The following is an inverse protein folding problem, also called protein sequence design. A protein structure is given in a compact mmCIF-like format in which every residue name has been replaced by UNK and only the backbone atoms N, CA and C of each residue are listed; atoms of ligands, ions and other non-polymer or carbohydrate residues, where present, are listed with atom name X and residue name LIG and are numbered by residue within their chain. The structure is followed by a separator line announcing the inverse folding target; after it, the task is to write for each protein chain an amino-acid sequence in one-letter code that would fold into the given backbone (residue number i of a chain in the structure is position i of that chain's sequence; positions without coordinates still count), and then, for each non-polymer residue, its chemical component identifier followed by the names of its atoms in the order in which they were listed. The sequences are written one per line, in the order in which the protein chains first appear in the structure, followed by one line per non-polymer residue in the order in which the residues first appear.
data_IF_548318271465
#
_entry.id   IF_548318271465
#
_cell.length_a   1.000
_cell.length_b   1.000
_cell.length_c   1.000
_cell.angle_alpha   90.00
_cell.angle_beta   90.00
_cell.angle_gamma   90.00
#
_symmetry.space_group_name_H-M   'P 1'
#
loop_
_entity.id
_entity.type
_entity.pdbx_description
1 polymer ?
#
# COMPACT_ATOMS: atom_id res chain seq x y z
N UNK A 1 -27.77 13.23 -15.76
CA UNK A 1 -26.58 13.28 -16.56
C UNK A 1 -25.37 14.03 -15.37
N UNK A 2 -25.35 13.57 -14.68
CA UNK A 2 -24.08 13.53 -13.35
C UNK A 2 -23.23 13.55 -13.95
N UNK A 3 -22.31 14.59 -14.35
CA UNK A 3 -20.95 14.48 -15.06
C UNK A 3 -19.51 14.56 -13.72
N UNK A 4 -19.92 13.50 -12.70
CA UNK A 4 -19.05 13.31 -11.71
C UNK A 4 -18.02 12.56 -12.08
N UNK A 5 -17.78 11.59 -13.26
CA UNK A 5 -17.15 11.23 -13.40
C UNK A 5 -16.02 11.32 -14.90
N UNK A 6 -14.93 11.98 -14.82
CA UNK A 6 -14.05 11.73 -15.35
C UNK A 6 -14.43 10.71 -17.16
N UNK A 7 -14.53 11.40 -18.05
CA UNK A 7 -14.99 10.37 -19.42
C UNK A 7 -13.48 9.25 -20.03
N UNK A 8 -12.40 9.98 -19.29
CA UNK A 8 -10.88 9.53 -19.82
C UNK A 8 -10.46 8.57 -18.87
N UNK A 9 -10.13 7.21 -19.04
CA UNK A 9 -9.98 6.70 -18.18
C UNK A 9 -8.41 6.77 -17.84
N UNK A 10 -7.91 7.88 -17.74
CA UNK A 10 -6.29 8.11 -17.80
C UNK A 10 -5.58 7.93 -16.62
N UNK A 11 -6.95 8.22 -15.60
CA UNK A 11 -6.01 7.70 -14.15
C UNK A 11 -5.71 6.39 -13.90
N UNK A 12 -6.40 5.63 -14.05
CA UNK A 12 -6.65 3.95 -14.55
C UNK A 12 -5.56 3.45 -15.03
N UNK A 13 -5.07 3.99 -16.56
CA UNK A 13 -4.10 3.32 -17.00
C UNK A 13 -3.08 3.88 -16.97
N UNK A 14 -2.38 4.86 -15.95
CA UNK A 14 -1.59 5.54 -15.27
C UNK A 14 -1.01 4.43 -14.14
N UNK A 15 -2.21 4.14 -13.26
CA UNK A 15 -1.86 3.24 -12.25
C UNK A 15 -1.30 2.13 -12.53
N UNK A 16 -2.70 0.97 -13.81
CA UNK A 16 -2.42 0.11 -14.21
C UNK A 16 -0.93 -0.15 -15.10
N UNK A 17 -0.14 1.19 -15.67
CA UNK A 17 1.58 1.09 -16.13
C UNK A 17 2.24 1.59 -14.90
N UNK A 18 1.85 1.23 -13.72
CA UNK A 18 2.83 1.76 -12.70
C UNK A 18 3.05 0.20 -11.74
N UNK A 19 2.02 -0.66 -12.30
CA UNK A 19 1.92 -2.15 -11.52
C UNK A 19 2.52 -3.06 -12.63
N UNK A 20 2.40 -2.78 -13.82
CA UNK A 20 2.93 -3.35 -15.37
C UNK A 20 4.74 -3.73 -15.29
N UNK A 21 5.29 -2.36 -15.24
CA UNK A 21 6.32 -1.84 -14.66
C UNK A 21 6.44 -2.54 -13.98
N UNK A 22 6.57 -2.38 -12.54
CA UNK A 22 6.98 -2.80 -11.27
C UNK A 22 6.74 -4.55 -11.37
N UNK A 23 5.82 -5.13 -11.86
CA UNK A 23 5.80 -6.35 -11.98
C UNK A 23 6.82 -6.80 -13.21
N UNK A 24 7.37 -6.48 -14.17
CA UNK A 24 8.43 -6.46 -15.05
C UNK A 24 9.96 -6.38 -14.61
N UNK A 25 10.18 -5.24 -13.74
CA UNK A 25 10.82 -4.90 -12.53
C UNK A 25 11.54 -6.34 -11.47
N UNK A 26 9.86 -6.71 -10.76
CA UNK A 26 10.24 -7.27 -9.55
C UNK A 26 10.87 -8.87 -10.38
N UNK A 27 11.85 -9.05 -9.27
CA UNK A 27 12.59 -10.26 -9.03
C UNK A 27 11.62 -11.85 -8.95
N UNK A 28 10.16 -11.49 -7.98
CA UNK A 28 9.13 -11.95 -7.72
C UNK A 28 8.19 -12.38 -8.26
N UNK A 29 7.63 -11.62 -9.42
CA UNK A 29 6.20 -11.91 -10.18
C UNK A 29 6.88 -12.72 -11.12
N UNK A 30 7.57 -14.09 -10.89
CA UNK A 30 7.70 -14.90 -12.29
C UNK A 30 6.51 -15.95 -11.54
N UNK A 31 5.86 -16.49 -10.02
CA UNK A 31 5.43 -17.16 -9.87
C UNK A 31 3.75 -16.85 -9.01
N UNK A 32 2.91 -17.58 -9.31
CA UNK A 32 1.92 -17.13 -8.87
C UNK A 32 1.51 -16.65 -7.15
N UNK A 33 2.47 -17.68 -6.60
CA UNK A 33 2.27 -16.89 -5.07
C UNK A 33 3.24 -15.35 -4.89
N UNK A 34 3.96 -15.68 -5.64
CA UNK A 34 5.11 -14.04 -5.46
C UNK A 34 4.19 -13.16 -6.50
N UNK A 35 3.30 -13.77 -7.36
CA UNK A 35 2.36 -12.00 -7.73
C UNK A 35 1.50 -11.55 -6.58
N UNK A 36 0.75 -12.93 -5.51
CA UNK A 36 0.06 -12.23 -4.54
C UNK A 36 0.37 -11.53 -4.16
N UNK A 37 1.71 -11.86 -3.42
CA UNK A 37 2.36 -11.05 -2.30
C UNK A 37 2.99 -9.51 -2.93
N UNK A 38 3.07 -9.36 -4.10
CA UNK A 38 3.52 -8.54 -4.75
C UNK A 38 1.91 -7.51 -4.85
N UNK A 39 0.82 -8.22 -4.89
CA UNK A 39 -0.28 -7.36 -5.45
C UNK A 39 -0.89 -6.57 -3.94
N UNK A 40 -0.78 -7.44 -3.00
CA UNK A 40 -1.03 -6.99 -1.69
C UNK A 40 -0.26 -6.04 -1.34
N UNK A 41 1.26 -5.96 -1.38
CA UNK A 41 2.36 -5.02 -1.15
C UNK A 41 1.71 -3.75 -2.18
N UNK A 42 1.38 -3.78 -3.05
CA UNK A 42 1.13 -3.02 -4.46
C UNK A 42 -0.21 -2.07 -4.05
N UNK A 43 -1.26 -2.86 -3.06
CA UNK A 43 -2.24 -2.28 -2.73
C UNK A 43 -2.39 -1.68 -1.46
N UNK A 44 -1.28 -2.18 -0.49
CA UNK A 44 -1.43 -1.60 0.72
C UNK A 44 -0.19 0.11 0.25
N UNK A 45 0.46 0.23 -0.62
CA UNK A 45 1.07 1.22 -0.95
C UNK A 45 0.45 2.13 -1.16
N UNK A 46 -0.54 1.77 -2.53
CA UNK A 46 -1.46 2.87 -2.98
C UNK A 46 -2.27 3.15 -2.36
N UNK A 47 -3.01 2.23 -1.23
CA UNK A 47 -3.86 3.05 0.28
C UNK A 47 -3.41 3.20 0.99
N UNK A 48 -1.81 3.35 1.46
CA UNK A 48 -1.43 4.65 2.02
C UNK A 48 -1.36 6.14 1.42
N UNK A 49 -0.61 6.14 0.27
CA UNK A 49 -1.01 7.31 -0.82
C UNK A 49 -2.47 8.29 -1.08
N UNK A 50 -3.43 7.13 -1.10
CA UNK A 50 -4.64 7.21 -1.00
C UNK A 50 -4.76 8.42 0.30
N UNK A 51 -4.44 7.98 1.60
CA UNK A 51 -4.58 8.09 3.02
C UNK A 51 -3.93 9.64 3.13
N UNK A 52 -3.28 10.00 1.99
CA UNK A 52 -2.13 11.15 2.54
C UNK A 52 -0.91 10.44 3.53
N UNK A 53 -0.73 9.14 3.30
CA UNK A 53 0.54 8.69 4.22
C UNK A 53 1.73 8.58 3.27
N UNK A 54 2.62 9.12 3.16
CA UNK A 54 4.20 8.79 2.65
C UNK A 54 4.18 7.36 2.86
N UNK A 55 4.64 6.15 1.72
CA UNK A 55 4.73 5.11 1.61
C UNK A 55 5.96 4.54 1.48
N UNK A 56 6.85 5.09 1.98
CA UNK A 56 8.08 4.85 2.36
C UNK A 56 8.35 4.39 3.93
N UNK A 57 8.43 5.88 4.47
CA UNK A 57 7.72 5.77 5.95
C UNK A 57 7.24 4.82 6.51
N UNK A 58 5.71 4.76 5.73
CA UNK A 58 4.85 3.79 6.47
C UNK A 58 5.21 2.58 6.15
N UNK A 59 6.11 2.08 5.47
CA UNK A 59 6.75 0.39 5.45
C UNK A 59 7.61 0.77 6.29
N UNK A 60 8.63 1.59 6.49
CA UNK A 60 9.57 1.62 7.52
C UNK A 60 9.09 1.20 8.88
N UNK A 61 8.17 2.27 9.56
CA UNK A 61 7.29 1.89 10.65
C UNK A 61 6.48 1.21 10.69
N UNK A 62 5.82 0.30 10.09
CA UNK A 62 5.41 -1.47 10.20
C UNK A 62 6.33 -1.96 10.57
N UNK A 63 7.33 -2.17 9.81
CA UNK A 63 8.06 -3.14 9.99
C UNK A 63 9.13 -2.98 11.21
N UNK A 64 9.12 -1.63 11.75
CA UNK A 64 9.57 -1.72 13.04
C UNK A 64 8.64 -1.82 14.25
N UNK A 65 7.41 -1.63 13.88
CA UNK A 65 6.26 -2.07 14.97
C UNK A 65 6.28 -3.67 14.87
N UNK A 66 6.10 -4.28 13.60
CA UNK A 66 6.13 -5.51 13.72
C UNK A 66 7.96 -6.18 14.14
N UNK A 67 8.55 -5.56 14.04
CA UNK A 67 9.76 -6.13 15.08
C UNK A 67 9.92 -5.91 16.49
N UNK A 68 9.46 -4.77 17.24
CA UNK A 68 9.29 -5.04 18.33
C UNK A 68 8.19 -4.87 18.99
N UNK A 69 6.88 -5.61 18.29
CA UNK A 69 5.82 -6.41 18.76
C UNK A 69 5.32 -8.08 19.07
N UNK A 70 5.03 -8.30 18.93
CA UNK A 70 4.41 -9.91 19.46
C UNK A 70 4.52 -10.67 18.07
N UNK A 71 5.25 -11.86 18.50
CA UNK A 71 5.87 -12.69 17.63
C UNK A 71 4.56 -13.24 16.67
N UNK A 72 3.43 -13.64 17.18
CA UNK A 72 2.02 -14.05 16.42
C UNK A 72 1.18 -12.34 17.03
N UNK A 73 1.43 -11.15 16.18
CA UNK A 73 -0.01 -10.15 16.02
C UNK A 73 -1.44 -10.83 16.19
N UNK A 74 -2.19 -10.48 17.16
CA UNK A 74 -3.74 -10.46 16.63
C UNK A 74 -3.83 -9.95 15.75
N UNK A 75 -5.40 -9.73 15.09
CA UNK A 75 -5.94 -9.36 14.59
C UNK A 75 -6.48 -7.74 14.61
N UNK A 76 -6.40 -7.32 15.67
CA UNK A 76 -6.80 -5.89 16.21
C UNK A 76 -5.13 -5.33 16.06
N UNK A 77 -4.49 -6.34 16.58
CA UNK A 77 -2.75 -5.48 16.30
C UNK A 77 -2.07 -5.54 15.00
N UNK A 78 -2.91 -6.00 13.99
CA UNK A 78 -2.83 -5.63 12.74
C UNK A 78 -3.39 -4.67 12.00
N UNK A 79 -4.74 -4.34 12.37
CA UNK A 79 -5.50 -3.49 11.83
C UNK A 79 -4.98 -1.94 12.49
N UNK A 80 -4.99 -1.85 13.77
CA UNK A 80 -3.84 -0.75 13.86
C UNK A 80 -2.69 0.04 13.19
N UNK A 81 -2.42 -1.27 12.73
CA UNK A 81 -0.85 -1.21 12.00
C UNK A 81 -1.03 -0.38 10.25
N UNK A 82 -2.64 -0.73 9.85
CA UNK A 82 -3.44 -0.11 8.41
C UNK A 82 -3.10 1.08 8.54
N UNK A 83 -3.19 1.72 6.76
CA UNK A 83 -2.94 2.87 6.38
C UNK A 83 -3.74 4.06 6.98
N UNK A 84 -5.13 3.43 7.59
CA UNK A 84 -6.45 4.51 7.68
C UNK A 84 -6.31 4.39 9.11
N UNK A 85 -5.18 3.51 9.62
CA UNK A 85 -5.94 3.54 11.61
C UNK A 85 -4.97 4.81 12.24
N UNK A 86 -5.90 5.69 13.33
CA UNK A 86 -5.74 6.20 13.82
C UNK A 86 -4.24 7.01 14.82
N UNK A 87 -3.53 5.02 14.64
CA UNK A 87 -2.16 5.06 15.35
C UNK A 87 -1.35 5.31 13.79
N UNK A 88 -1.42 5.68 13.46
CA UNK A 88 -0.05 5.81 12.76
C UNK A 88 0.24 7.56 12.81
N UNK A 89 1.59 7.69 13.13
CA UNK A 89 2.42 8.96 13.48
C UNK A 89 2.36 10.06 12.73
N UNK A 90 1.98 11.20 13.15
CA UNK A 90 1.82 12.67 12.30
C UNK A 90 2.97 13.15 11.29
N UNK A 91 4.02 12.62 11.80
CA UNK A 91 5.58 12.95 10.42
C UNK A 91 5.46 11.71 9.49
N UNK A 92 4.62 11.05 9.38
CA UNK A 92 4.79 10.22 8.23
C UNK A 92 3.49 10.28 7.24
N UNK A 93 2.97 11.28 7.92
CA UNK A 93 1.73 11.72 7.05
C UNK A 93 2.06 12.74 5.52
N UNK A 94 1.82 12.76 4.61
CA UNK A 94 2.56 13.93 3.84
C UNK A 94 1.63 15.53 3.78
N UNK A 95 2.72 16.48 4.16
CA UNK A 95 2.30 17.70 4.39
C UNK A 95 1.27 18.71 3.91
#
# INVERSE_FOLDING_TARGET
DDGRYEVSNLRDERLVKVLVLYRKNSLFAFSEAGAERLSGYMTLMATARLNGVDPERYLSWVLNQLKDGPAYPTQSDLIDLLPYSGKIPKEIRVK
#
